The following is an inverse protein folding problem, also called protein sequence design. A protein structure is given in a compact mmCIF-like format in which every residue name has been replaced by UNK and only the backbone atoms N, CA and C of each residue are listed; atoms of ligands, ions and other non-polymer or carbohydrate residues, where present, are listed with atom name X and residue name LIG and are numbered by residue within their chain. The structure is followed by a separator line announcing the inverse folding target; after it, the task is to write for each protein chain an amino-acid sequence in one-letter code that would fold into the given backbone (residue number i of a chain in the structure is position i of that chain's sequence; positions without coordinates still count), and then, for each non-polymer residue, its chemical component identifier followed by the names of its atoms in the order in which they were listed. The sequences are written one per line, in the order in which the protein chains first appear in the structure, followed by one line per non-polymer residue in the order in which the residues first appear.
data_IF_894419079092
#
_entry.id   IF_894419079092
#
_cell.length_a   1.000
_cell.length_b   1.000
_cell.length_c   1.000
_cell.angle_alpha   90.00
_cell.angle_beta   90.00
_cell.angle_gamma   90.00
#
_symmetry.space_group_name_H-M   'P 1'
#
loop_
_entity.id
_entity.type
_entity.pdbx_description
1 polymer ?
#
# COMPACT_ATOMS: atom_id res chain seq x y z
N UNK A 1 -10.28 -30.99 -1.89
CA UNK A 1 -9.05 -29.95 -3.11
C UNK A 1 -9.85 -28.79 -2.32
N UNK A 2 -9.61 -27.98 -1.41
CA UNK A 2 -10.16 -26.88 -0.79
C UNK A 2 -9.72 -25.98 -1.84
N UNK A 3 -11.13 -25.51 -2.67
CA UNK A 3 -10.82 -24.12 -3.72
C UNK A 3 -10.86 -23.44 -2.54
N UNK A 4 -9.52 -22.67 -2.37
CA UNK A 4 -9.66 -21.29 -2.27
C UNK A 4 -10.52 -20.42 -3.27
N UNK A 5 -11.55 -19.57 -2.68
CA UNK A 5 -12.59 -18.58 -3.05
C UNK A 5 -11.61 -17.44 -2.94
N UNK A 6 -10.68 -17.19 -3.96
CA UNK A 6 -10.17 -16.01 -3.90
C UNK A 6 -11.20 -14.80 -3.86
N UNK A 7 -10.97 -13.76 -2.96
CA UNK A 7 -12.32 -12.82 -3.13
C UNK A 7 -11.38 -11.94 -4.11
N UNK A 8 -11.96 -11.60 -5.16
CA UNK A 8 -11.17 -10.78 -6.27
C UNK A 8 -11.61 -9.46 -6.08
N UNK A 9 -12.53 -8.44 -4.81
CA UNK A 9 -12.35 -7.78 -4.24
C UNK A 9 -10.85 -7.33 -3.59
N UNK A 10 -10.87 -8.43 -2.79
CA UNK A 10 -9.87 -8.40 -1.83
C UNK A 10 -8.51 -8.15 -2.72
N UNK A 11 -8.18 -8.92 -3.51
CA UNK A 11 -7.06 -9.11 -4.41
C UNK A 11 -6.74 -8.03 -5.44
N UNK A 12 -7.94 -7.44 -5.89
CA UNK A 12 -7.96 -6.25 -6.35
C UNK A 12 -7.10 -4.79 -5.43
N UNK A 13 -7.86 -4.53 -4.35
CA UNK A 13 -7.31 -4.00 -3.04
C UNK A 13 -5.73 -3.88 -2.93
N UNK A 14 -4.99 -5.32 -2.86
CA UNK A 14 -4.17 -5.30 -2.15
C UNK A 14 -2.87 -5.57 -3.77
N UNK A 15 -3.47 -5.70 -4.93
CA UNK A 15 -2.63 -5.41 -6.00
C UNK A 15 -2.35 -3.59 -6.28
N UNK A 16 -3.53 -2.93 -5.77
CA UNK A 16 -3.28 -1.63 -6.09
C UNK A 16 -2.64 -0.91 -4.42
N UNK A 17 -2.58 -1.37 -3.33
CA UNK A 17 -1.91 -1.38 -2.34
C UNK A 17 -0.81 -1.55 -2.62
N UNK A 18 0.04 -2.47 -2.82
CA UNK A 18 1.47 -2.65 -3.24
C UNK A 18 1.85 -2.11 -4.19
N UNK A 19 0.84 -1.71 -5.44
CA UNK A 19 1.75 -0.58 -6.38
C UNK A 19 1.71 1.20 -5.74
N UNK A 20 1.04 1.19 -4.64
CA UNK A 20 1.22 2.43 -4.00
C UNK A 20 2.09 2.80 -3.21
N UNK A 21 2.91 1.16 -2.57
CA UNK A 21 4.01 1.17 -1.92
C UNK A 21 5.05 1.58 -2.73
N UNK A 22 5.10 1.00 -3.75
CA UNK A 22 6.42 0.92 -4.79
C UNK A 22 6.19 2.40 -5.59
N UNK A 23 5.16 3.10 -6.00
CA UNK A 23 5.42 4.30 -6.66
C UNK A 23 4.85 5.59 -6.19
N UNK A 24 4.23 5.50 -4.78
CA UNK A 24 3.74 7.03 -4.30
C UNK A 24 4.82 7.36 -3.91
N UNK A 25 5.14 8.92 -4.60
CA UNK A 25 5.96 10.15 -4.20
C UNK A 25 5.08 11.53 -3.54
N UNK A 26 5.81 11.82 -2.48
CA UNK A 26 5.42 12.82 -1.69
C UNK A 26 5.05 14.35 -2.53
N UNK A 27 6.34 13.78 -3.41
CA UNK A 27 7.09 15.20 -4.02
C UNK A 27 7.31 14.73 -5.31
N UNK A 28 6.72 15.32 -6.64
CA UNK A 28 7.22 15.23 -7.52
C UNK A 28 8.23 15.02 -8.64
N UNK A 29 8.88 15.98 -7.43
CA UNK A 29 10.82 16.29 -7.71
C UNK A 29 11.25 14.64 -7.21
N UNK A 30 10.66 13.96 -6.26
CA UNK A 30 11.49 12.84 -5.45
C UNK A 30 11.77 11.80 -6.80
N UNK A 31 12.97 11.43 -6.34
CA UNK A 31 13.43 10.02 -7.66
C UNK A 31 13.20 9.22 -6.98
N UNK A 32 12.85 8.76 -5.69
CA UNK A 32 12.92 8.07 -4.78
C UNK A 32 11.17 7.80 -4.49
N UNK A 33 10.39 6.59 -4.76
CA UNK A 33 9.06 6.10 -3.84
C UNK A 33 9.32 6.45 -2.72
N UNK A 34 8.03 7.28 -1.69
CA UNK A 34 8.68 7.60 -0.30
C UNK A 34 8.24 6.19 0.66
N UNK A 35 7.70 4.93 0.63
CA UNK A 35 7.63 4.23 1.06
C UNK A 35 8.73 2.66 0.67
N UNK A 36 9.40 2.98 -0.68
CA UNK A 36 10.40 2.23 -0.78
C UNK A 36 11.87 2.16 0.50
N UNK A 37 12.44 3.19 0.45
CA UNK A 37 13.26 3.37 1.73
C UNK A 37 13.02 2.70 3.22
N UNK A 38 11.25 2.57 3.13
CA UNK A 38 10.97 2.08 4.57
C UNK A 38 10.81 0.66 4.43
N UNK A 39 10.68 0.12 3.30
CA UNK A 39 10.76 -1.45 3.17
C UNK A 39 11.91 -2.04 2.91
N UNK A 40 12.87 -1.31 2.23
CA UNK A 40 14.64 -1.85 2.91
C UNK A 40 14.60 -1.46 4.21
N UNK A 41 14.13 -0.44 4.81
CA UNK A 41 14.69 -0.55 6.23
C UNK A 41 14.63 -1.92 7.28
N UNK A 42 12.79 -2.21 6.54
CA UNK A 42 12.36 -3.25 7.27
C UNK A 42 12.87 -4.31 7.63
N UNK A 43 13.65 -4.57 6.08
CA UNK A 43 14.27 -5.57 5.58
C UNK A 43 16.18 -5.73 6.30
N UNK A 44 16.48 -4.76 7.02
CA UNK A 44 17.67 -4.75 7.91
C UNK A 44 17.60 -4.89 9.15
N UNK A 45 16.17 -4.06 9.94
CA UNK A 45 16.21 -3.89 11.27
C UNK A 45 15.14 -4.77 12.24
N UNK A 46 14.65 -5.82 11.37
CA UNK A 46 13.13 -6.33 11.60
C UNK A 46 12.11 -5.63 12.33
N UNK A 47 11.50 -4.44 12.22
CA UNK A 47 10.47 -4.47 12.69
C UNK A 47 9.44 -4.99 11.69
N UNK A 48 8.26 -5.81 11.93
CA UNK A 48 7.32 -6.66 11.09
C UNK A 48 6.13 -5.29 10.95
N UNK A 49 6.44 -4.21 11.68
CA UNK A 49 4.98 -3.25 11.41
C UNK A 49 5.56 -1.67 10.71
N UNK A 50 5.16 -1.29 9.75
CA UNK A 50 4.71 -0.07 8.90
C UNK A 50 3.97 0.75 9.52
N UNK A 51 4.38 2.06 9.08
CA UNK A 51 3.46 3.03 9.31
C UNK A 51 2.97 3.64 8.01
N UNK A 52 2.03 4.23 7.66
CA UNK A 52 1.26 4.62 6.44
C UNK A 52 0.60 5.79 6.70
N UNK A 53 0.38 6.62 6.26
CA UNK A 53 -0.58 8.34 6.66
C UNK A 53 -1.78 8.00 5.61
N UNK A 54 -3.23 7.77 6.23
CA UNK A 54 -3.89 7.69 5.47
C UNK A 54 -4.03 9.01 4.58
N UNK A 55 -3.81 10.00 4.51
CA UNK A 55 -3.67 10.82 3.65
C UNK A 55 -3.15 10.63 2.29
N UNK A 56 -1.75 9.92 2.36
CA UNK A 56 -1.06 10.17 1.08
C UNK A 56 -1.93 8.60 0.39
N UNK A 57 -2.23 7.57 1.50
CA UNK A 57 -3.58 6.94 0.34
C UNK A 57 -4.91 7.33 -0.55
N UNK A 58 -5.24 8.36 0.27
CA UNK A 58 -6.71 9.31 -0.33
C UNK A 58 -5.86 10.23 -1.44
N UNK A 59 -4.37 10.73 -1.66
CA UNK A 59 -3.79 11.14 -2.51
C UNK A 59 -3.81 10.01 -3.90
N UNK A 60 -3.21 8.85 -3.87
CA UNK A 60 -2.91 8.02 -4.57
C UNK A 60 -4.09 7.43 -5.83
N UNK A 61 -5.32 7.12 -4.79
CA UNK A 61 -5.95 6.07 -5.61
C UNK A 61 -7.59 6.27 -4.20
N UNK A 62 -8.80 6.84 -5.25
CA UNK A 62 -10.05 6.92 -4.71
C UNK A 62 -10.79 5.33 -4.49
N UNK A 63 -10.24 4.20 -4.74
CA UNK A 63 -10.56 2.96 -4.79
C UNK A 63 -10.31 2.49 -3.75
N UNK A 64 -9.10 2.31 -3.58
CA UNK A 64 -7.95 2.48 -2.20
C UNK A 64 -8.55 3.02 -1.38
N UNK A 65 -8.47 4.28 -1.18
CA UNK A 65 -9.23 5.02 0.02
C UNK A 65 -10.30 4.51 0.48
N UNK A 66 -11.17 4.19 -0.10
CA UNK A 66 -12.76 3.87 -0.22
C UNK A 66 -12.65 2.38 0.37
N UNK A 67 -12.03 1.37 -0.10
CA UNK A 67 -12.16 0.18 0.87
C UNK A 67 -11.50 0.12 1.61
N UNK A 68 -10.42 1.00 2.05
CA UNK A 68 -9.65 1.07 3.49
C UNK A 68 -10.90 2.03 4.32
N UNK A 69 -11.13 2.83 4.05
CA UNK A 69 -12.83 3.74 4.85
C UNK A 69 -13.81 3.21 5.12
N UNK A 70 -14.02 1.88 4.40
CA UNK A 70 -15.37 1.32 4.08
C UNK A 70 -15.70 0.23 5.34
N UNK A 71 -14.16 -0.29 5.37
CA UNK A 71 -13.72 -1.48 6.78
C UNK A 71 -13.06 -0.92 8.07
N UNK A 72 -12.46 0.37 7.39
CA UNK A 72 -11.71 0.46 9.09
C UNK A 72 -12.35 1.59 9.54
#
# INVERSE_FOLDING_TARGET
MDSYFTDEKAAKVENIFLEFLKSFRLDANSREPLYESEIEAMNQTSPNTMFIDFSHVMRFNDVLQKAISDEY
#
